data_IF_676273988355
#
_entry.id   IF_676273988355
#
_cell.length_a   1.000
_cell.length_b   1.000
_cell.length_c   1.000
_cell.angle_alpha   90.00
_cell.angle_beta   90.00
_cell.angle_gamma   90.00
#
_symmetry.space_group_name_H-M   'P 1'
#
loop_
_entity.id
_entity.type
_entity.pdbx_description
1 polymer ?
#
# COMPACT_ATOMS: atom_id res chain seq x y z
N UNK A 1 9.75 7.04 -14.36
CA UNK A 1 11.44 7.81 -13.89
C UNK A 1 11.10 6.86 -12.70
N UNK A 2 12.15 6.04 -12.19
CA UNK A 2 12.46 5.73 -11.03
C UNK A 2 13.45 6.66 -10.42
N UNK A 3 13.07 7.28 -9.81
CA UNK A 3 13.35 8.03 -8.63
C UNK A 3 13.57 7.30 -7.25
N UNK A 4 15.20 6.97 -6.52
CA UNK A 4 15.90 6.84 -5.17
C UNK A 4 15.08 8.10 -4.53
N UNK A 5 14.41 7.57 -3.13
CA UNK A 5 14.30 8.93 -2.30
C UNK A 5 14.61 8.19 -1.01
N UNK A 6 14.99 9.45 -0.11
CA UNK A 6 15.17 9.16 1.27
C UNK A 6 14.43 9.89 1.67
N UNK A 7 13.70 9.28 3.24
CA UNK A 7 12.31 9.90 4.05
C UNK A 7 12.96 9.90 5.41
N UNK A 8 12.87 11.04 6.00
CA UNK A 8 13.56 10.91 7.64
C UNK A 8 12.39 11.58 8.16
N UNK A 9 11.81 10.80 9.39
CA UNK A 9 10.43 10.60 10.42
C UNK A 9 11.03 10.89 11.65
N UNK A 10 10.88 12.26 12.66
CA UNK A 10 11.09 11.83 13.81
C UNK A 10 9.72 11.42 14.60
N UNK A 11 10.00 10.20 15.70
CA UNK A 11 8.85 9.69 15.96
C UNK A 11 9.12 9.64 17.40
N UNK A 12 8.33 9.44 18.50
CA UNK A 12 8.57 9.14 19.55
C UNK A 12 9.73 7.92 19.98
N UNK A 13 9.92 6.98 19.54
CA UNK A 13 10.52 5.56 19.57
C UNK A 13 12.30 5.93 19.17
N UNK A 14 12.35 7.17 18.03
CA UNK A 14 13.47 7.86 17.44
C UNK A 14 13.23 8.02 16.29
N UNK A 15 14.48 8.23 15.42
CA UNK A 15 14.67 8.64 13.84
C UNK A 15 14.13 7.49 12.86
N UNK A 16 12.96 7.87 12.53
CA UNK A 16 12.78 6.32 11.44
C UNK A 16 13.37 6.68 9.77
N UNK A 17 14.57 6.37 9.09
CA UNK A 17 14.86 6.57 7.86
C UNK A 17 14.31 5.24 6.84
N UNK A 18 13.56 5.91 5.83
CA UNK A 18 13.08 5.03 4.97
C UNK A 18 13.83 5.53 3.53
N UNK A 19 14.04 4.11 2.75
CA UNK A 19 14.75 4.65 1.29
C UNK A 19 13.84 3.90 0.43
N UNK A 20 13.25 4.50 -0.83
CA UNK A 20 12.76 4.31 -1.82
C UNK A 20 13.36 3.50 -3.03
N UNK A 21 13.50 2.28 -3.60
CA UNK A 21 14.73 2.49 -4.15
C UNK A 21 13.61 2.26 -5.69
N UNK A 22 12.76 2.33 -5.64
CA UNK A 22 11.73 2.55 -7.28
C UNK A 22 10.25 2.77 -6.64
N UNK A 23 10.02 3.60 -7.48
CA UNK A 23 8.22 4.40 -6.99
C UNK A 23 7.33 5.24 -8.43
N UNK A 24 6.57 4.50 -8.47
CA UNK A 24 5.35 5.52 -9.40
C UNK A 24 4.77 6.51 -8.51
N UNK A 25 4.25 6.58 -7.16
CA UNK A 25 3.73 7.17 -6.70
C UNK A 25 4.56 7.82 -5.43
N UNK A 26 4.83 9.05 -5.24
CA UNK A 26 5.35 9.36 -3.82
C UNK A 26 4.71 8.71 -2.89
N UNK A 27 5.84 8.42 -2.03
CA UNK A 27 5.60 7.87 -0.70
C UNK A 27 4.88 8.06 0.25
N UNK A 28 5.08 9.40 0.41
CA UNK A 28 4.15 10.58 0.95
C UNK A 28 2.45 10.26 0.95
N UNK A 29 2.29 9.76 -0.31
CA UNK A 29 0.92 9.73 -1.31
C UNK A 29 0.24 8.78 -0.63
N UNK A 30 0.90 7.70 -0.61
CA UNK A 30 0.87 6.49 -0.39
C UNK A 30 0.58 6.08 1.48
N UNK A 31 1.58 6.75 2.11
CA UNK A 31 1.33 6.44 3.21
C UNK A 31 2.06 7.66 4.29
N UNK A 32 1.57 7.92 5.68
CA UNK A 32 2.35 8.49 6.68
C UNK A 32 2.92 7.18 7.89
N UNK A 33 3.10 7.80 8.78
CA UNK A 33 3.91 6.98 9.89
C UNK A 33 3.82 7.53 11.10
N UNK A 34 3.66 6.68 12.35
CA UNK A 34 2.75 6.67 13.37
C UNK A 34 3.89 6.20 14.26
N UNK A 35 3.94 6.65 15.44
CA UNK A 35 4.90 5.70 16.52
C UNK A 35 3.95 4.58 17.26
N UNK A 36 4.04 3.19 17.75
CA UNK A 36 3.51 2.60 18.61
C UNK A 36 4.38 2.54 19.49
N UNK A 37 3.42 2.23 20.69
CA UNK A 37 4.42 1.55 22.50
C UNK A 37 4.98 1.08 22.48
N UNK A 38 6.16 0.12 21.44
CA UNK A 38 6.57 -0.62 21.78
C UNK A 38 8.01 -0.87 21.45
N UNK A 39 8.95 -0.77 22.17
CA UNK A 39 10.61 -1.31 21.87
C UNK A 39 11.07 -1.85 21.09
N UNK A 40 10.09 -3.32 20.52
CA UNK A 40 10.90 -3.98 19.39
C UNK A 40 10.11 -3.55 18.18
N UNK A 41 9.21 -2.76 18.40
CA UNK A 41 8.15 -2.13 16.60
C UNK A 41 8.13 -0.68 17.01
N UNK A 42 8.96 0.27 17.29
CA UNK A 42 8.31 1.43 17.79
C UNK A 42 7.48 2.18 16.61
N UNK A 43 7.58 1.91 15.47
CA UNK A 43 6.91 2.55 14.42
C UNK A 43 5.64 2.04 13.75
N UNK A 44 5.22 2.44 12.82
CA UNK A 44 3.88 2.12 12.09
C UNK A 44 3.93 2.68 11.24
N UNK A 45 3.38 2.12 9.59
CA UNK A 45 3.17 2.17 8.60
C UNK A 45 1.64 3.15 8.53
N UNK A 46 1.12 4.35 8.17
CA UNK A 46 -0.45 4.30 7.76
C UNK A 46 -0.95 4.47 6.48
N UNK A 47 -1.26 3.61 5.86
CA UNK A 47 -1.62 3.60 4.39
C UNK A 47 -2.54 4.58 4.06
N UNK A 48 -2.42 5.56 3.31
CA UNK A 48 -3.19 6.71 2.86
C UNK A 48 -4.30 6.26 1.42
N UNK A 49 -4.04 5.20 1.17
CA UNK A 49 -5.07 4.54 0.37
C UNK A 49 -5.91 3.43 0.37
N UNK A 50 -6.19 3.16 1.84
CA UNK A 50 -6.71 1.56 2.05
C UNK A 50 -7.54 1.78 2.52
N UNK A 51 -7.63 2.98 3.07
CA UNK A 51 -9.34 3.49 4.04
C UNK A 51 -9.47 2.66 5.33
N UNK A 52 -8.50 1.98 5.78
CA UNK A 52 -8.54 1.22 7.34
C UNK A 52 -8.07 2.52 8.17
N UNK A 53 -7.21 3.34 8.58
CA UNK A 53 -6.80 4.00 9.34
C UNK A 53 -6.94 5.54 8.77
N UNK A 54 -6.87 5.46 7.58
CA UNK A 54 -7.12 7.06 7.28
C UNK A 54 -8.36 7.12 6.05
N UNK A 55 -8.87 8.32 6.71
CA UNK A 55 -10.04 8.48 5.49
C UNK A 55 -9.63 8.62 4.10
N UNK A 56 -10.31 7.57 3.10
CA UNK A 56 -9.71 7.76 1.62
C UNK A 56 -10.83 7.62 0.92
N UNK A 57 -11.03 8.51 -0.35
CA UNK A 57 -12.21 8.47 -1.35
C UNK A 57 -12.01 7.46 -2.40
N UNK A 58 -13.80 6.89 -2.49
CA UNK A 58 -13.29 5.14 -2.86
C UNK A 58 -12.80 5.39 -3.97
N UNK A 59 -12.89 6.19 -5.33
CA UNK A 59 -11.88 6.33 -6.64
C UNK A 59 -10.36 6.16 -6.36
N UNK A 60 -9.84 6.68 -4.83
CA UNK A 60 -8.42 6.71 -5.06
C UNK A 60 -7.97 5.14 -4.73
N UNK A 61 -8.96 4.31 -3.85
CA UNK A 61 -8.73 3.61 -3.75
C UNK A 61 -8.95 2.30 -4.72
N UNK A 62 -9.95 2.64 -5.73
CA UNK A 62 -9.88 1.75 -7.16
C UNK A 62 -8.59 1.97 -7.51
N UNK A 63 -8.29 3.37 -8.09
CA UNK A 63 -7.13 3.48 -8.78
C UNK A 63 -6.08 2.67 -8.75
N UNK A 64 -6.21 2.47 -7.17
CA UNK A 64 -4.75 1.71 -6.56
C UNK A 64 -4.99 0.35 -7.01
N UNK A 65 -6.38 -0.37 -6.77
CA UNK A 65 -6.66 -1.48 -7.34
C UNK A 65 -6.14 -1.65 -8.56
N UNK A 66 -6.46 -1.12 -9.48
CA UNK A 66 -6.54 -1.22 -11.17
C UNK A 66 -5.05 -1.34 -11.64
N UNK A 67 -4.20 -0.57 -11.05
CA UNK A 67 -2.99 0.13 -11.20
C UNK A 67 -1.88 -1.33 -10.76
N UNK A 68 -2.65 -2.01 -9.75
CA UNK A 68 -1.74 -3.29 -9.33
C UNK A 68 -2.34 -4.18 -9.92
N UNK A 69 -3.67 -4.39 -10.46
CA UNK A 69 -3.86 -5.47 -11.22
C UNK A 69 -3.65 -5.15 -12.79
N UNK A 70 -3.01 -4.12 -13.72
CA UNK A 70 -2.40 -3.98 -14.37
C UNK A 70 -1.13 -4.27 -14.66
N UNK A 71 -0.26 -4.64 -13.48
CA UNK A 71 0.85 -5.45 -12.90
C UNK A 71 0.72 -6.73 -13.50
N UNK A 72 -0.38 -7.14 -13.54
CA UNK A 72 -0.43 -8.90 -12.90
C UNK A 72 -0.81 -9.52 -14.51
N UNK A 73 0.66 -9.27 -15.23
CA UNK A 73 0.20 -9.58 -17.07
C UNK A 73 0.71 -10.92 -17.28
N UNK A 74 0.90 -11.89 -16.52
CA UNK A 74 1.36 -13.01 -16.38
C UNK A 74 0.63 -14.63 -16.15
N UNK A 75 -0.77 -14.27 -15.64
CA UNK A 75 -1.14 -15.70 -15.05
C UNK A 75 -2.19 -16.27 -16.02
N UNK A 76 -2.15 -17.38 -16.31
CA UNK A 76 -2.73 -18.56 -17.12
C UNK A 76 -4.15 -18.79 -15.85
N UNK A 77 -5.48 -18.99 -17.04
CA UNK A 77 -6.66 -19.31 -16.11
C UNK A 77 -6.05 -20.98 -15.37
N UNK A 78 -6.73 -21.49 -14.40
CA UNK A 78 -7.66 -20.51 -13.34
C UNK A 78 -6.49 -19.96 -12.18
N UNK A 79 -6.70 -18.57 -11.72
CA UNK A 79 -6.09 -18.00 -11.18
C UNK A 79 -6.77 -17.81 -9.84
N UNK A 80 -6.15 -17.79 -8.45
CA UNK A 80 -6.80 -17.24 -7.32
C UNK A 80 -5.63 -16.46 -6.62
N UNK A 81 -6.65 -15.16 -6.27
CA UNK A 81 -6.11 -14.03 -5.20
C UNK A 81 -6.47 -13.86 -3.88
N UNK A 82 -5.70 -14.49 -3.19
CA UNK A 82 -5.33 -14.81 -1.78
C UNK A 82 -4.65 -13.35 -1.10
N UNK A 83 -5.52 -12.74 -0.01
CA UNK A 83 -5.39 -11.60 1.06
C UNK A 83 -5.45 -11.95 2.65
N UNK A 84 -4.41 -11.72 3.13
CA UNK A 84 -4.00 -11.60 4.70
C UNK A 84 -4.92 -10.80 5.31
N UNK A 85 -5.81 -11.56 6.19
CA UNK A 85 -6.58 -10.64 6.83
C UNK A 85 -5.66 -10.09 8.03
N UNK A 86 -6.49 -8.72 8.34
CA UNK A 86 -7.25 -7.90 8.28
C UNK A 86 -6.94 -6.67 6.94
N UNK A 87 -6.03 -6.32 7.18
CA UNK A 87 -5.96 -5.09 5.97
C UNK A 87 -5.99 -5.05 4.75
N UNK A 88 -5.33 -6.72 4.50
CA UNK A 88 -5.18 -6.82 3.16
C UNK A 88 -6.82 -7.33 2.42
N UNK A 89 -7.15 -7.79 3.54
CA UNK A 89 -8.58 -8.23 2.41
C UNK A 89 -9.69 -7.22 1.53
N UNK A 90 -9.85 -5.97 2.08
CA UNK A 90 -10.48 -5.11 1.38
C UNK A 90 -9.28 -4.90 -0.09
N UNK A 91 -7.78 -5.18 0.09
CA UNK A 91 -7.69 -4.49 -1.25
C UNK A 91 -7.43 -5.97 -1.86
N UNK A 92 -7.26 -7.40 -1.38
CA UNK A 92 -7.32 -8.37 -2.42
C UNK A 92 -8.96 -8.53 -3.26
N UNK A 93 -9.67 -7.66 -2.12
CA UNK A 93 -11.09 -7.77 -3.00
C UNK A 93 -10.90 -6.56 -3.97
N UNK A 94 -10.69 -6.15 -4.15
CA UNK A 94 -10.69 -5.04 -4.84
C UNK A 94 -9.73 -4.88 -5.91
N UNK A 95 -8.76 -6.15 -6.12
CA UNK A 95 -7.77 -6.10 -7.10
C UNK A 95 -8.87 -7.33 -7.72
N UNK A 96 -9.67 -8.40 -7.26
CA UNK A 96 -9.71 -9.38 -7.90
C UNK A 96 -11.33 -8.83 -8.48
N UNK A 97 -12.01 -7.80 -8.10
CA UNK A 97 -13.03 -7.41 -8.82
C UNK A 97 -12.49 -6.33 -10.29
N UNK A 98 -11.14 -5.70 -10.12
CA UNK A 98 -10.94 -5.02 -10.98
C UNK A 98 -9.93 -5.95 -12.13
N UNK A 99 -9.52 -7.20 -11.40
CA UNK A 99 -8.87 -8.09 -12.27
C UNK A 99 -10.13 -8.79 -13.42
N UNK A 100 -11.38 -8.97 -12.93
CA UNK A 100 -12.39 -9.38 -13.39
C UNK A 100 -13.25 -8.47 -14.90
N UNK A 101 -12.65 -7.12 -14.33
CA UNK A 101 -12.69 -6.00 -15.58
C UNK A 101 -11.93 -6.12 -16.58
N UNK A 102 -10.69 -6.50 -16.32
CA UNK A 102 -9.91 -6.79 -17.45
C UNK A 102 -9.73 -8.44 -18.59
N UNK A 103 -10.62 -9.44 -17.67
CA UNK A 103 -10.38 -10.64 -18.16
C UNK A 103 -12.33 -10.38 -19.43
#
# INVERSE_FOLDING_TARGET
MTVQSTHEVRLRSGLLRVMTHATEIPLEELCGFGSRRSQRRGFVFVSKVLGKHWPVRPQVFQDCCDRLTAQLTRFVEPAVIVAMAETATGLGHGIFESWLKQT
#
